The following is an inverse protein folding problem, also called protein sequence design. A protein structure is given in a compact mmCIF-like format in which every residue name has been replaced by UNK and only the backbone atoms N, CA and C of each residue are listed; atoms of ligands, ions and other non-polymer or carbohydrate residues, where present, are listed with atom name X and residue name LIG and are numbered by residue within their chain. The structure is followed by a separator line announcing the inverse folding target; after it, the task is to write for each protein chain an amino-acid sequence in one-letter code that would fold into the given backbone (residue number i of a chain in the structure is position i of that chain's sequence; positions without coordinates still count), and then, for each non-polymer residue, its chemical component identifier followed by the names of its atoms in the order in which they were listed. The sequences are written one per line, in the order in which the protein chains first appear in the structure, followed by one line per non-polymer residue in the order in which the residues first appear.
data_IF_228045663816
#
_entry.id   IF_228045663816
#
_cell.length_a   1.000
_cell.length_b   1.000
_cell.length_c   1.000
_cell.angle_alpha   90.00
_cell.angle_beta   90.00
_cell.angle_gamma   90.00
#
_symmetry.space_group_name_H-M   'P 1'
#
loop_
_entity.id
_entity.type
_entity.pdbx_description
1 polymer ?
#
# COMPACT_ATOMS: atom_id res chain seq x y z
N UNK A 1 1.52 21.25 25.04
CA UNK A 1 2.99 20.57 25.54
C UNK A 1 4.17 21.64 24.57
N UNK A 2 5.38 21.78 25.44
CA UNK A 2 6.55 22.11 24.66
C UNK A 2 7.36 21.17 24.51
N UNK A 3 8.18 20.80 23.65
CA UNK A 3 9.42 19.45 23.68
C UNK A 3 10.94 20.23 23.23
N UNK A 4 11.90 19.87 23.84
CA UNK A 4 12.73 20.44 23.87
C UNK A 4 13.95 19.46 23.35
N UNK A 5 15.25 19.86 22.72
CA UNK A 5 16.67 18.65 22.92
C UNK A 5 17.83 19.50 22.92
N UNK A 6 18.69 19.87 23.78
CA UNK A 6 19.93 20.15 23.84
C UNK A 6 21.18 19.34 23.19
N UNK A 7 21.39 19.60 21.96
CA UNK A 7 22.77 18.84 21.50
C UNK A 7 24.05 20.20 21.02
N UNK A 8 24.89 19.33 21.76
CA UNK A 8 26.48 20.09 21.60
C UNK A 8 26.45 21.89 22.20
N UNK A 9 25.31 22.24 23.33
CA UNK A 9 24.90 23.07 23.66
C UNK A 9 23.97 24.09 22.82
N UNK A 10 23.44 23.95 21.73
CA UNK A 10 22.05 24.42 21.22
C UNK A 10 21.23 23.58 21.69
N UNK A 11 19.88 24.58 21.86
CA UNK A 11 18.45 23.33 22.30
C UNK A 11 17.91 24.26 21.18
N UNK A 12 17.06 23.20 20.23
CA UNK A 12 16.33 22.92 19.79
C UNK A 12 14.87 22.89 20.68
N UNK A 13 13.84 23.90 20.18
CA UNK A 13 12.45 22.98 20.97
C UNK A 13 11.29 22.91 19.84
N UNK A 14 10.30 22.75 20.38
CA UNK A 14 9.19 21.96 19.14
C UNK A 14 7.82 22.17 20.20
N UNK A 15 6.75 23.27 19.77
CA UNK A 15 5.72 23.47 19.87
C UNK A 15 5.22 22.35 19.46
N UNK A 16 4.41 21.46 20.30
CA UNK A 16 4.02 20.10 20.41
C UNK A 16 4.28 19.00 19.16
N UNK A 17 3.39 17.55 19.87
CA UNK A 17 3.40 16.89 18.72
C UNK A 17 3.76 17.25 17.51
N UNK A 18 2.77 17.66 16.78
CA UNK A 18 2.98 17.79 15.63
C UNK A 18 3.70 18.03 15.15
N UNK A 19 4.85 19.36 15.54
CA UNK A 19 5.95 19.86 14.33
C UNK A 19 7.18 19.02 15.28
N UNK A 20 7.16 18.41 16.47
CA UNK A 20 8.23 17.74 16.72
C UNK A 20 7.64 16.23 15.97
N UNK A 21 6.76 16.04 15.25
CA UNK A 21 6.81 14.75 14.62
C UNK A 21 6.99 14.56 13.00
N UNK A 22 6.54 16.22 12.71
CA UNK A 22 7.23 16.34 11.38
C UNK A 22 8.42 16.74 10.98
N UNK A 23 9.25 17.73 12.14
CA UNK A 23 10.80 18.13 12.30
C UNK A 23 11.64 16.69 12.33
N UNK A 24 11.11 15.81 12.65
CA UNK A 24 11.78 13.88 12.73
C UNK A 24 11.70 13.44 11.61
N UNK A 25 10.80 13.65 10.80
CA UNK A 25 10.31 12.93 9.43
C UNK A 25 11.86 13.26 8.61
N UNK A 26 12.34 12.03 7.99
CA UNK A 26 13.65 12.39 7.02
C UNK A 26 12.86 12.89 5.92
N UNK A 27 13.97 13.84 5.15
CA UNK A 27 13.70 14.73 4.46
C UNK A 27 13.17 14.66 3.30
N UNK A 28 11.72 15.46 2.90
CA UNK A 28 10.84 15.30 1.84
C UNK A 28 10.29 16.36 1.28
N UNK A 29 10.56 16.50 0.03
CA UNK A 29 9.99 17.94 -0.39
C UNK A 29 8.50 17.85 -0.64
N UNK A 30 7.66 16.98 0.17
CA UNK A 30 6.23 17.54 0.50
C UNK A 30 6.14 18.27 1.86
N UNK A 31 6.90 17.93 2.52
CA UNK A 31 7.11 18.28 3.77
C UNK A 31 7.49 19.53 4.28
N UNK A 32 8.58 19.41 2.79
CA UNK A 32 9.04 21.52 2.69
C UNK A 32 8.33 22.35 2.05
N UNK A 33 7.39 21.66 1.22
CA UNK A 33 6.45 22.65 0.77
C UNK A 33 4.91 23.11 1.72
N UNK A 34 4.81 21.85 2.65
CA UNK A 34 4.09 22.12 3.56
C UNK A 34 4.20 23.36 4.74
N UNK A 35 5.81 22.69 4.58
CA UNK A 35 6.39 24.08 5.80
C UNK A 35 6.50 23.59 7.32
N UNK A 36 6.67 22.05 6.93
CA UNK A 36 6.52 21.17 8.10
C UNK A 36 7.73 20.75 8.47
N UNK A 37 8.90 20.52 7.76
CA UNK A 37 9.99 19.77 7.18
C UNK A 37 11.16 20.89 8.37
N UNK A 38 11.56 19.64 9.00
CA UNK A 38 13.48 20.45 9.72
C UNK A 38 14.02 21.76 9.07
N UNK A 39 14.73 22.55 9.07
CA UNK A 39 15.18 23.81 8.77
C UNK A 39 17.08 23.04 8.89
N UNK A 40 17.52 22.16 9.29
CA UNK A 40 18.91 21.91 9.03
C UNK A 40 18.31 20.09 9.74
N UNK A 41 19.77 19.46 9.21
CA UNK A 41 19.78 18.35 9.98
C UNK A 41 20.16 17.97 11.46
N UNK A 42 20.44 19.42 11.48
CA UNK A 42 20.98 19.38 13.13
C UNK A 42 19.49 19.56 13.40
N UNK A 43 18.52 20.11 13.16
CA UNK A 43 17.28 20.25 13.61
C UNK A 43 16.12 18.70 13.98
N UNK A 44 16.45 18.28 12.67
CA UNK A 44 16.18 16.81 12.36
C UNK A 44 16.64 15.88 13.08
N UNK A 45 17.53 15.93 13.83
CA UNK A 45 18.75 14.81 14.80
C UNK A 45 17.97 15.24 15.82
N UNK A 46 17.87 16.62 16.33
CA UNK A 46 17.30 16.75 17.50
C UNK A 46 16.30 16.93 17.86
N UNK A 47 15.07 16.70 16.79
CA UNK A 47 13.89 16.10 16.88
C UNK A 47 13.51 14.60 16.79
N UNK A 48 14.20 14.14 15.93
CA UNK A 48 14.40 12.51 16.02
C UNK A 48 14.72 11.74 17.54
N UNK A 49 15.61 12.33 17.91
CA UNK A 49 16.17 12.29 19.68
C UNK A 49 15.15 12.29 20.64
N UNK A 50 14.57 13.48 20.78
CA UNK A 50 13.33 14.39 21.23
C UNK A 50 11.75 13.45 21.06
N UNK A 51 11.96 12.58 19.77
CA UNK A 51 10.73 12.13 19.85
C UNK A 51 10.73 10.79 20.17
N UNK A 52 11.91 10.29 20.19
CA UNK A 52 12.78 8.82 21.04
C UNK A 52 12.19 8.81 22.20
N UNK A 53 12.20 9.73 23.20
CA UNK A 53 12.01 9.84 24.17
C UNK A 53 10.26 10.29 24.37
N UNK A 54 9.34 10.19 23.75
CA UNK A 54 8.29 10.44 24.13
C UNK A 54 7.42 9.16 24.39
N UNK A 55 6.93 9.17 24.97
CA UNK A 55 5.84 7.93 25.76
C UNK A 55 4.73 7.26 24.75
N UNK A 56 4.86 6.63 24.21
CA UNK A 56 3.36 5.51 23.40
C UNK A 56 2.24 6.63 23.94
N UNK A 57 1.62 6.32 25.34
CA UNK A 57 0.37 6.66 25.54
C UNK A 57 0.39 8.14 25.24
N UNK A 58 1.59 9.05 25.29
CA UNK A 58 1.21 10.27 24.76
C UNK A 58 0.27 10.24 23.53
N UNK A 59 0.48 8.98 22.47
CA UNK A 59 -0.44 9.46 21.16
C UNK A 59 -2.17 9.07 21.50
N UNK A 60 -1.90 8.73 22.44
CA UNK A 60 -3.65 8.70 22.93
C UNK A 60 -3.94 9.73 23.79
N UNK A 61 -3.35 10.69 24.27
CA UNK A 61 -3.66 11.70 24.90
C UNK A 61 -3.53 13.21 23.93
N UNK A 62 -2.86 13.03 22.88
CA UNK A 62 -2.26 14.06 22.84
C UNK A 62 -2.86 13.44 20.87
N UNK A 63 -3.86 13.87 20.01
CA UNK A 63 -3.99 13.26 18.74
C UNK A 63 -3.57 14.33 17.67
N UNK A 64 -3.17 13.97 16.68
CA UNK A 64 -2.60 15.03 15.81
C UNK A 64 -3.10 15.88 15.06
N UNK A 65 -4.55 15.05 14.56
CA UNK A 65 -5.50 15.68 14.41
C UNK A 65 -7.09 15.81 15.10
N UNK A 66 -7.59 16.97 14.89
CA UNK A 66 -8.68 16.90 15.83
C UNK A 66 -9.96 16.02 15.87
N UNK A 67 -10.40 15.26 17.37
CA UNK A 67 -10.81 14.15 17.33
C UNK A 67 -12.40 14.68 17.07
N UNK A 68 -12.96 16.06 17.23
CA UNK A 68 -14.17 16.67 16.67
C UNK A 68 -14.32 16.47 15.33
N UNK A 69 -13.65 16.89 14.98
CA UNK A 69 -13.61 16.95 13.72
C UNK A 69 -13.13 16.22 12.22
N UNK A 70 -12.43 15.33 12.89
CA UNK A 70 -11.97 14.13 12.05
C UNK A 70 -12.60 12.56 12.09
N UNK A 71 -12.97 12.31 11.19
CA UNK A 71 -13.58 10.90 11.77
C UNK A 71 -12.33 9.42 11.48
N UNK A 72 -11.56 10.09 10.78
CA UNK A 72 -10.20 9.32 11.45
C UNK A 72 -10.08 9.15 12.00
N UNK A 73 -9.41 10.14 12.72
CA UNK A 73 -9.16 9.98 14.38
C UNK A 73 -10.01 9.43 15.28
N UNK A 74 -11.15 9.62 15.33
CA UNK A 74 -12.63 9.00 15.89
C UNK A 74 -12.37 7.48 15.54
N UNK A 75 -12.14 6.99 14.45
CA UNK A 75 -11.84 5.38 14.00
C UNK A 75 -10.38 5.15 14.85
N UNK A 76 -9.56 5.45 14.33
CA UNK A 76 -8.35 5.61 15.50
C UNK A 76 -8.96 5.26 16.58
N UNK A 77 -9.03 6.78 17.70
CA UNK A 77 -9.05 6.39 19.07
C UNK A 77 -10.59 5.28 19.58
N UNK A 78 -11.52 5.46 18.47
CA UNK A 78 -12.49 4.31 19.01
C UNK A 78 -12.49 3.38 19.35
N UNK A 79 -11.41 2.74 18.51
CA UNK A 79 -10.77 1.18 17.86
C UNK A 79 -10.15 0.94 18.58
N UNK A 80 -8.85 1.93 19.23
CA UNK A 80 -7.58 1.56 20.13
C UNK A 80 -7.84 0.45 20.91
N UNK A 81 -7.15 -0.68 20.73
CA UNK A 81 -7.43 -1.96 22.19
C UNK A 81 -6.14 -1.98 23.17
N UNK A 82 -6.60 -0.74 24.08
CA UNK A 82 -6.25 -1.17 25.59
C UNK A 82 -5.36 -2.38 25.87
N UNK A 83 -5.68 -3.58 26.07
CA UNK A 83 -5.27 -4.95 26.59
C UNK A 83 -4.27 -5.34 25.37
N UNK A 84 -4.82 -5.26 23.81
CA UNK A 84 -3.50 -5.70 22.98
C UNK A 84 -2.14 -4.38 23.37
N UNK A 85 -2.41 -2.96 23.75
CA UNK A 85 -1.51 -2.12 23.82
C UNK A 85 -0.65 -2.69 25.70
N UNK A 86 -1.34 -3.05 26.17
CA UNK A 86 -0.89 -3.40 27.60
C UNK A 86 0.87 -3.61 27.82
N UNK A 87 1.17 -4.90 26.47
CA UNK A 87 2.82 -5.01 26.84
C UNK A 87 3.72 -4.20 26.12
N UNK A 88 3.02 -3.08 25.34
CA UNK A 88 4.08 -2.29 25.17
C UNK A 88 3.76 -0.53 25.71
N UNK A 89 2.89 -0.15 26.86
CA UNK A 89 2.07 0.55 26.92
C UNK A 89 3.12 1.49 27.72
N UNK A 90 3.89 0.91 28.66
CA UNK A 90 5.31 1.29 29.46
C UNK A 90 6.44 2.18 28.28
N UNK A 91 6.43 1.74 27.13
CA UNK A 91 7.63 1.86 26.03
C UNK A 91 7.49 3.77 25.99
N UNK A 92 8.75 4.23 25.41
CA UNK A 92 8.90 5.67 24.38
C UNK A 92 8.56 5.44 23.39
N UNK A 93 8.62 5.99 22.00
CA UNK A 93 9.49 5.47 20.44
C UNK A 93 10.30 4.77 20.55
N UNK A 94 11.53 5.10 21.06
CA UNK A 94 12.73 4.73 21.11
C UNK A 94 12.77 3.45 21.76
N UNK A 95 12.28 2.64 22.68
CA UNK A 95 11.87 1.90 23.42
C UNK A 95 11.04 0.92 22.58
N UNK A 96 9.85 1.73 21.48
CA UNK A 96 9.49 0.58 21.21
C UNK A 96 9.69 -0.06 19.50
N UNK A 97 10.65 1.08 19.23
CA UNK A 97 11.67 0.77 17.80
C UNK A 97 12.50 -0.06 18.38
N UNK A 98 13.08 -0.17 19.54
CA UNK A 98 14.00 -1.42 20.17
C UNK A 98 13.68 -2.63 20.31
N UNK A 99 12.41 -2.45 21.03
CA UNK A 99 11.42 -3.52 20.93
C UNK A 99 11.23 -4.39 20.07
N UNK A 100 10.66 -3.62 18.69
CA UNK A 100 10.82 -4.40 17.34
C UNK A 100 12.04 -5.29 17.16
N UNK A 101 12.85 -4.52 16.84
CA UNK A 101 14.33 -5.03 16.61
C UNK A 101 14.57 -5.96 17.41
N UNK A 102 14.37 -6.03 18.09
CA UNK A 102 14.09 -7.65 19.61
C UNK A 102 13.70 -8.27 19.14
N UNK A 103 12.39 -7.77 18.55
CA UNK A 103 11.08 -9.20 18.63
C UNK A 103 11.52 -9.57 16.61
N UNK A 104 11.64 -9.26 16.14
CA UNK A 104 11.80 -9.27 14.64
C UNK A 104 12.79 -10.86 14.53
N UNK A 105 13.76 -10.92 14.55
CA UNK A 105 14.47 -12.06 14.65
C UNK A 105 14.20 -13.40 14.96
N UNK A 106 13.27 -13.46 16.08
CA UNK A 106 12.56 -14.46 16.74
C UNK A 106 12.20 -15.56 16.25
N UNK A 107 11.59 -16.63 16.50
CA UNK A 107 10.81 -17.59 15.66
C UNK A 107 9.55 -17.07 16.14
N UNK A 108 8.84 -16.55 16.91
CA UNK A 108 7.20 -15.77 17.19
C UNK A 108 7.38 -14.81 17.22
N UNK A 109 7.96 -13.80 16.26
CA UNK A 109 8.02 -12.63 16.18
C UNK A 109 6.34 -12.32 15.58
N UNK A 110 5.81 -13.16 14.21
CA UNK A 110 4.81 -12.67 13.98
C UNK A 110 3.65 -12.33 14.83
N UNK A 111 3.55 -13.40 15.55
CA UNK A 111 2.32 -13.72 16.56
C UNK A 111 2.33 -12.83 17.92
N UNK A 112 3.77 -12.00 17.92
CA UNK A 112 3.80 -10.92 19.01
C UNK A 112 3.30 -10.05 18.42
N UNK A 113 4.02 -9.44 17.15
CA UNK A 113 3.34 -8.30 16.21
C UNK A 113 2.24 -8.33 16.12
N UNK A 114 1.54 -9.30 15.77
CA UNK A 114 -0.15 -9.69 15.13
C UNK A 114 -1.07 -9.55 16.56
N UNK A 115 -0.86 -10.30 17.37
CA UNK A 115 -1.26 -9.55 19.32
C UNK A 115 -1.11 -8.28 19.82
N UNK A 116 0.14 -7.17 19.69
CA UNK A 116 -0.31 -6.01 19.44
C UNK A 116 -0.65 -4.64 18.82
N UNK A 117 -0.89 -5.47 17.28
CA UNK A 117 -1.33 -4.67 16.28
C UNK A 117 -2.60 -3.74 16.50
N UNK A 118 -3.90 -4.28 17.44
CA UNK A 118 -4.84 -4.07 17.72
C UNK A 118 -4.63 -2.68 18.91
N UNK A 119 -3.42 -2.74 19.67
CA UNK A 119 -3.14 -1.46 20.57
C UNK A 119 -2.51 -0.36 20.02
N UNK A 120 -1.94 -0.79 18.33
CA UNK A 120 -1.45 0.48 17.79
C UNK A 120 -2.00 1.56 17.44
N UNK A 121 -1.81 2.41 17.43
CA UNK A 121 -1.81 3.83 16.58
C UNK A 121 -1.55 4.30 15.49
N UNK A 122 -1.62 4.54 14.50
CA UNK A 122 -0.84 5.20 13.25
C UNK A 122 0.33 6.05 13.67
N UNK A 123 -0.01 7.17 14.47
CA UNK A 123 1.04 7.92 14.77
C UNK A 123 1.81 7.24 15.48
N UNK A 124 2.29 6.29 16.67
CA UNK A 124 2.80 5.47 17.33
C UNK A 124 3.76 4.98 16.18
N UNK A 125 3.33 4.32 15.17
CA UNK A 125 3.84 3.44 13.71
C UNK A 125 4.56 4.25 13.18
N UNK A 126 4.12 5.42 13.02
CA UNK A 126 4.90 6.75 12.04
C UNK A 126 5.72 7.18 12.68
N UNK A 127 5.59 7.36 14.47
CA UNK A 127 6.85 7.62 14.68
C UNK A 127 7.93 7.02 15.52
N UNK A 128 7.64 5.53 15.19
CA UNK A 128 8.68 4.25 15.38
C UNK A 128 9.54 4.53 13.79
N UNK A 129 8.66 5.02 12.56
CA UNK A 129 9.22 4.61 11.05
C UNK A 129 10.58 5.96 11.33
N UNK A 130 10.21 7.03 11.58
CA UNK A 130 10.68 8.09 11.45
C UNK A 130 12.72 8.05 12.16
N UNK A 131 12.36 7.07 13.11
CA UNK A 131 13.90 7.06 13.84
C UNK A 131 14.30 5.56 13.56
N UNK A 132 13.61 4.81 12.49
CA UNK A 132 14.27 3.64 12.13
C UNK A 132 15.04 3.66 10.73
N UNK A 133 16.39 3.12 10.35
CA UNK A 133 17.17 3.31 9.42
C UNK A 133 16.36 1.99 8.60
N UNK A 134 16.65 2.08 7.00
CA UNK A 134 16.46 1.36 5.92
C UNK A 134 16.07 -0.28 6.64
N UNK A 135 17.35 -0.28 6.59
CA UNK A 135 17.55 -2.13 7.51
C UNK A 135 16.96 -2.33 8.41
N UNK A 136 16.33 -1.30 9.51
CA UNK A 136 15.81 -1.23 10.46
C UNK A 136 13.81 -1.35 9.94
N UNK A 137 13.42 -0.78 9.03
CA UNK A 137 12.23 -0.98 8.13
C UNK A 137 11.87 -2.23 7.82
N UNK A 138 13.20 -2.55 6.60
CA UNK A 138 13.03 -3.80 6.12
C UNK A 138 13.18 -5.03 7.44
N UNK A 139 13.68 -5.15 7.96
CA UNK A 139 13.79 -6.25 9.20
C UNK A 139 12.59 -6.36 10.13
N UNK A 140 11.84 -5.33 10.67
CA UNK A 140 10.37 -5.49 11.70
C UNK A 140 9.64 -5.96 10.32
N UNK A 141 9.61 -4.78 9.34
CA UNK A 141 8.50 -5.58 7.96
C UNK A 141 8.18 -7.11 7.53
N UNK A 142 9.99 -7.31 7.58
CA UNK A 142 9.77 -8.88 7.28
C UNK A 142 9.12 -10.12 8.16
N UNK A 143 9.50 -9.75 9.06
CA UNK A 143 9.02 -10.26 10.21
C UNK A 143 7.06 -9.91 10.77
N UNK A 144 6.90 -9.44 10.68
CA UNK A 144 5.00 -8.97 10.09
C UNK A 144 4.55 -9.79 9.07
N UNK A 145 3.79 -10.72 9.61
CA UNK A 145 3.29 -11.69 8.19
C UNK A 145 1.81 -11.24 8.56
N UNK A 146 1.23 -11.23 7.22
CA UNK A 146 -0.09 -10.23 7.12
C UNK A 146 -0.61 -11.21 5.82
N UNK A 147 -1.54 -12.18 5.97
CA UNK A 147 -2.51 -12.88 4.91
C UNK A 147 -3.46 -12.22 4.95
N UNK A 148 -4.53 -12.28 3.12
CA UNK A 148 -5.66 -12.07 3.16
C UNK A 148 -5.99 -13.06 1.80
N UNK A 149 -7.60 -12.91 1.72
CA UNK A 149 -7.77 -14.17 0.89
C UNK A 149 -9.07 -14.05 0.13
N UNK A 150 -8.82 -14.24 -1.17
CA UNK A 150 -9.90 -14.25 -2.04
C UNK A 150 -10.60 -15.18 -3.15
N UNK A 151 -9.84 -15.40 -4.44
CA UNK A 151 -9.42 -16.83 -5.16
C UNK A 151 -7.95 -17.09 -4.74
N UNK A 152 -7.18 -16.07 -4.87
CA UNK A 152 -5.70 -16.23 -3.90
C UNK A 152 -5.61 -16.31 -3.03
N UNK A 153 -4.34 -16.98 -2.46
CA UNK A 153 -3.96 -16.28 -1.57
C UNK A 153 -2.66 -15.14 -1.50
N UNK A 154 -3.00 -14.38 -0.63
CA UNK A 154 -1.45 -12.97 -0.77
C UNK A 154 -1.09 -12.92 0.53
N UNK A 155 0.79 -12.74 0.54
CA UNK A 155 1.21 -12.05 1.95
C UNK A 155 1.76 -13.52 2.45
N UNK A 156 1.63 -14.49 1.98
CA UNK A 156 2.59 -15.63 2.11
C UNK A 156 3.38 -15.64 2.24
N UNK A 157 4.74 -15.65 3.61
CA UNK A 157 6.33 -16.26 3.24
C UNK A 157 6.86 -16.57 2.33
N UNK A 158 8.00 -16.23 1.32
CA UNK A 158 8.55 -16.75 0.60
C UNK A 158 7.96 -16.24 -0.87
N UNK A 159 6.66 -15.28 -0.60
CA UNK A 159 5.91 -15.40 -1.85
C UNK A 159 5.89 -14.08 -2.01
N UNK A 160 5.68 -13.37 -3.31
CA UNK A 160 5.34 -12.03 -3.70
C UNK A 160 4.35 -11.75 -5.11
N UNK A 161 3.27 -11.25 -4.57
CA UNK A 161 1.79 -11.71 -5.92
C UNK A 161 2.23 -10.12 -6.63
N UNK A 162 1.55 -10.25 -8.28
CA UNK A 162 1.46 -9.49 -8.53
C UNK A 162 -0.03 -8.55 -9.28
N UNK A 163 -0.10 -7.48 -9.36
CA UNK A 163 -1.48 -6.96 -9.77
C UNK A 163 -1.02 -6.65 -11.21
N UNK A 164 -1.20 -7.40 -12.31
CA UNK A 164 -1.46 -6.84 -13.47
C UNK A 164 -2.24 -5.95 -14.07
N UNK A 165 -1.44 -4.80 -14.62
CA UNK A 165 -2.21 -3.60 -14.70
C UNK A 165 -2.30 -3.47 -16.34
N UNK A 166 -3.68 -3.85 -16.98
CA UNK A 166 -3.72 -3.40 -18.75
C UNK A 166 -4.19 -2.65 -18.85
N UNK A 167 -3.53 -1.54 -18.43
CA UNK A 167 -4.48 0.09 -19.16
C UNK A 167 -4.47 0.13 -20.46
N UNK A 168 -5.45 0.99 -20.83
CA UNK A 168 -5.45 1.42 -22.59
C UNK A 168 -5.72 2.82 -22.54
N UNK A 169 -5.15 3.59 -23.28
CA UNK A 169 -5.81 5.32 -23.46
C UNK A 169 -6.90 5.61 -23.88
N UNK A 170 -7.68 4.40 -24.56
CA UNK A 170 -8.89 4.40 -24.85
C UNK A 170 -10.18 3.30 -24.12
N UNK A 171 -9.44 2.72 -23.22
CA UNK A 171 -10.20 1.27 -23.10
C UNK A 171 -10.64 0.33 -23.56
N UNK A 172 -9.34 0.45 -24.89
CA UNK A 172 -10.20 -0.45 -26.05
C UNK A 172 -9.87 -2.02 -26.21
N UNK A 173 -10.78 -2.81 -25.96
CA UNK A 173 -10.88 -4.44 -25.09
C UNK A 173 -10.26 -4.89 -25.74
N UNK A 174 -9.63 -5.48 -27.11
CA UNK A 174 -8.37 -5.74 -27.55
C UNK A 174 -6.38 -5.61 -27.22
N UNK A 175 -6.70 -3.91 -26.90
CA UNK A 175 -5.27 -3.57 -26.15
C UNK A 175 -5.28 -4.28 -24.90
N UNK A 176 -6.57 -4.07 -24.26
CA UNK A 176 -6.45 -4.45 -22.62
C UNK A 176 -6.04 -6.35 -22.46
N UNK A 177 -6.51 -6.96 -23.23
CA UNK A 177 -6.95 -8.17 -23.74
C UNK A 177 -5.23 -8.52 -24.03
N UNK A 178 -4.73 -7.66 -24.92
CA UNK A 178 -2.67 -8.02 -25.63
C UNK A 178 -2.43 -8.00 -24.32
N UNK A 179 -2.57 -6.98 -23.33
CA UNK A 179 -1.94 -6.51 -22.52
C UNK A 179 -2.00 -7.35 -21.01
N UNK A 180 -3.50 -7.88 -21.52
CA UNK A 180 -3.47 -9.40 -20.01
C UNK A 180 -2.58 -10.76 -20.65
N UNK A 181 -3.17 -10.54 -21.68
CA UNK A 181 -1.80 -11.74 -22.19
C UNK A 181 -0.43 -12.06 -21.65
N UNK A 182 -0.02 -10.77 -22.28
CA UNK A 182 1.52 -10.64 -21.85
C UNK A 182 1.75 -10.67 -20.74
N UNK A 183 0.92 -10.05 -20.03
CA UNK A 183 1.50 -10.40 -18.00
C UNK A 183 1.30 -11.57 -17.82
N UNK A 184 -0.10 -12.30 -18.12
CA UNK A 184 -0.21 -14.12 -17.82
C UNK A 184 1.37 -14.70 -18.48
N UNK A 185 1.08 -14.65 -19.44
CA UNK A 185 2.61 -15.07 -20.10
C UNK A 185 3.74 -15.25 -19.23
N UNK A 186 4.06 -14.00 -18.45
CA UNK A 186 5.10 -13.56 -17.63
C UNK A 186 5.04 -14.23 -16.09
N UNK A 187 3.66 -14.65 -16.36
CA UNK A 187 3.23 -15.17 -14.62
C UNK A 187 2.42 -14.13 -13.41
N UNK A 188 2.18 -13.07 -14.41
CA UNK A 188 1.51 -11.72 -13.80
C UNK A 188 0.34 -11.91 -13.48
N UNK A 189 -0.68 -11.01 -11.97
CA UNK A 189 -1.87 -11.17 -12.00
C UNK A 189 -2.50 -11.92 -11.20
N UNK A 190 -1.61 -12.12 -10.07
CA UNK A 190 -1.79 -13.44 -8.94
C UNK A 190 -2.13 -12.42 -8.31
N UNK A 191 -2.20 -11.22 -7.86
CA UNK A 191 -2.84 -10.32 -6.50
C UNK A 191 -3.87 -9.56 -7.09
N UNK A 192 -4.34 -9.50 -8.37
CA UNK A 192 -5.33 -9.17 -9.29
C UNK A 192 -5.08 -8.58 -11.21
N UNK A 193 -6.06 -8.92 -11.72
CA UNK A 193 -6.04 -8.06 -12.94
C UNK A 193 -6.90 -6.66 -12.91
N UNK A 194 -6.12 -5.17 -12.88
CA UNK A 194 -6.67 -4.21 -12.73
C UNK A 194 -6.76 -3.49 -13.21
N UNK A 195 -7.61 -2.77 -14.08
CA UNK A 195 -7.29 -1.69 -15.21
C UNK A 195 -8.24 -0.31 -13.99
N UNK A 196 -7.21 0.68 -14.41
CA UNK A 196 -7.71 2.14 -14.62
C UNK A 196 -8.35 2.38 -15.44
N UNK A 197 -9.82 2.71 -15.53
CA UNK A 197 -10.57 2.91 -16.38
C UNK A 197 -10.20 4.16 -17.74
N UNK A 198 -10.06 4.51 -18.68
CA UNK A 198 -9.79 5.98 -19.12
C UNK A 198 -11.04 6.93 -18.93
N UNK A 199 -12.28 5.70 -18.99
CA UNK A 199 -13.84 6.75 -18.43
C UNK A 199 -14.31 6.28 -17.19
N UNK A 200 -14.86 7.77 -16.64
CA UNK A 200 -15.30 7.55 -15.37
C UNK A 200 -17.14 6.65 -15.91
N UNK A 201 -17.33 6.30 -17.08
CA UNK A 201 -18.65 5.63 -17.67
C UNK A 201 -18.96 3.83 -17.00
N UNK A 202 -19.71 4.31 -16.07
CA UNK A 202 -20.37 2.58 -15.16
C UNK A 202 -21.05 1.60 -16.24
N UNK A 203 -21.34 2.36 -17.59
CA UNK A 203 -21.54 0.93 -18.48
C UNK A 203 -19.76 0.56 -19.11
N UNK A 204 -19.46 1.39 -19.11
CA UNK A 204 -17.45 0.94 -19.50
C UNK A 204 -17.39 0.24 -18.57
N UNK A 205 -17.55 0.62 -17.18
CA UNK A 205 -16.80 -0.30 -16.28
C UNK A 205 -17.58 -1.69 -16.18
N UNK A 206 -18.96 -1.91 -16.23
CA UNK A 206 -19.58 -2.82 -16.51
C UNK A 206 -18.47 -4.25 -17.29
N UNK A 207 -18.81 -3.33 -19.12
CA UNK A 207 -18.36 -4.34 -20.08
C UNK A 207 -17.04 -4.41 -19.73
N UNK A 208 -16.20 -3.79 -19.25
CA UNK A 208 -14.88 -4.21 -18.73
C UNK A 208 -14.47 -5.42 -17.83
N UNK A 209 -15.68 -5.10 -16.77
CA UNK A 209 -16.19 -6.53 -15.77
C UNK A 209 -16.18 -7.36 -16.37
N UNK A 210 -16.93 -7.58 -17.10
CA UNK A 210 -17.56 -8.55 -17.69
C UNK A 210 -16.64 -9.49 -18.98
N UNK A 211 -15.91 -8.67 -19.06
CA UNK A 211 -14.66 -8.87 -20.30
C UNK A 211 -13.79 -9.52 -19.55
N UNK A 212 -13.53 -9.41 -18.16
CA UNK A 212 -12.27 -9.78 -17.41
C UNK A 212 -12.88 -11.06 -16.89
N UNK A 213 -14.28 -11.09 -16.19
CA UNK A 213 -15.13 -12.12 -15.65
C UNK A 213 -15.33 -13.59 -16.85
N UNK A 214 -15.54 -12.81 -18.26
CA UNK A 214 -15.81 -14.22 -19.08
C UNK A 214 -13.95 -14.88 -19.54
N UNK A 215 -12.75 -13.96 -19.59
CA UNK A 215 -11.09 -14.69 -19.57
C UNK A 215 -10.93 -15.74 -18.21
N UNK A 216 -11.39 -15.09 -17.17
CA UNK A 216 -11.07 -16.19 -15.81
C UNK A 216 -12.08 -17.22 -15.74
N UNK A 217 -13.21 -16.95 -16.43
CA UNK A 217 -14.25 -18.03 -16.60
C UNK A 217 -13.63 -19.08 -17.97
N UNK A 218 -13.39 -19.37 -18.77
CA UNK A 218 -12.83 -19.61 -20.02
C UNK A 218 -11.85 -20.43 -19.53
N UNK A 219 -10.20 -19.43 -18.94
CA UNK A 219 -9.28 -20.22 -18.81
C UNK A 219 -8.72 -20.63 -17.10
N UNK A 220 -10.07 -20.60 -16.47
CA UNK A 220 -9.88 -21.19 -15.28
C UNK A 220 -8.93 -20.70 -14.58
N UNK A 221 -8.63 -19.60 -14.64
CA UNK A 221 -7.53 -18.25 -14.38
C UNK A 221 -7.92 -18.32 -12.62
N UNK A 222 -6.94 -18.79 -11.42
CA UNK A 222 -7.46 -18.11 -10.31
C UNK A 222 -6.89 -17.07 -9.85
N UNK A 223 -7.62 -16.17 -10.05
CA UNK A 223 -7.46 -14.52 -10.20
C UNK A 223 -8.38 -14.05 -10.06
N UNK A 224 -8.10 -12.66 -9.24
CA UNK A 224 -9.87 -11.89 -9.28
C UNK A 224 -9.61 -10.93 -10.02
N UNK A 225 -10.83 -10.06 -10.81
CA UNK A 225 -10.75 -9.12 -11.37
C UNK A 225 -10.99 -7.29 -10.69
N UNK A 226 -10.72 -6.34 -10.75
CA UNK A 226 -10.89 -5.13 -10.36
C UNK A 226 -10.96 -4.18 -11.48
N UNK A 227 -12.26 -3.15 -12.04
CA UNK A 227 -11.76 -2.11 -12.48
C UNK A 227 -11.69 -1.02 -11.32
N UNK A 228 -10.82 -0.06 -11.25
CA UNK A 228 -10.35 0.81 -10.11
C UNK A 228 -11.46 2.30 -10.47
N UNK A 229 -12.77 2.08 -10.87
CA UNK A 229 -13.39 2.91 -10.81
C UNK A 229 -13.83 3.49 -9.65
N UNK A 230 -14.85 4.84 -9.17
CA UNK A 230 -15.28 5.03 -7.82
C UNK A 230 -15.97 4.45 -6.83
N UNK A 231 -15.87 3.76 -5.91
CA UNK A 231 -16.31 3.04 -5.04
C UNK A 231 -17.63 3.23 -4.86
N UNK A 232 -18.59 4.25 -5.80
CA UNK A 232 -20.04 4.38 -5.66
C UNK A 232 -20.69 3.71 -6.97
N UNK A 233 -19.77 3.54 -7.88
CA UNK A 233 -20.19 2.98 -9.36
C UNK A 233 -20.02 1.83 -9.24
N UNK A 234 -19.06 1.03 -8.65
CA UNK A 234 -19.28 -0.56 -8.23
C UNK A 234 -19.88 -0.71 -7.77
N UNK A 235 -20.33 -0.44 -6.79
CA UNK A 235 -22.05 -0.75 -5.94
C UNK A 235 -23.25 -0.77 -6.57
N UNK A 236 -23.44 0.36 -7.38
CA UNK A 236 -24.31 0.64 -8.24
C UNK A 236 -24.65 -0.72 -9.56
N UNK A 237 -23.05 -1.15 -9.48
CA UNK A 237 -23.13 -2.17 -10.63
C UNK A 237 -23.05 -3.67 -10.13
N UNK A 238 -22.92 -3.71 -8.56
CA UNK A 238 -23.04 -4.91 -7.79
C UNK A 238 -24.53 -5.19 -8.09
N UNK A 239 -25.65 -3.83 -7.58
CA UNK A 239 -27.15 -3.91 -8.07
C UNK A 239 -27.61 -4.75 -9.13
N UNK A 240 -26.98 -4.23 -10.24
CA UNK A 240 -27.21 -4.49 -11.38
C UNK A 240 -26.99 -5.50 -11.81
N UNK A 241 -25.93 -6.60 -10.59
CA UNK A 241 -25.79 -7.99 -10.96
C UNK A 241 -24.62 -8.23 -12.20
N UNK A 242 -23.46 -7.36 -11.79
CA UNK A 242 -22.33 -7.10 -12.59
C UNK A 242 -21.33 -7.92 -12.10
N UNK A 243 -20.17 -8.82 -12.50
CA UNK A 243 -19.67 -9.68 -11.76
C UNK A 243 -18.33 -8.98 -11.01
N UNK A 244 -19.00 -8.48 -10.37
CA UNK A 244 -17.84 -7.67 -9.34
C UNK A 244 -16.89 -8.52 -7.91
N UNK A 245 -15.60 -8.72 -8.88
CA UNK A 245 -14.96 -9.58 -7.59
C UNK A 245 -14.02 -8.70 -6.34
N UNK A 246 -13.80 -7.48 -6.63
CA UNK A 246 -13.03 -6.77 -5.78
C UNK A 246 -13.57 -5.00 -5.94
N UNK A 247 -13.92 -4.72 -4.97
CA UNK A 247 -14.47 -3.11 -5.12
C UNK A 247 -12.90 -1.99 -4.72
N UNK A 248 -12.77 -1.59 -5.72
CA UNK A 248 -11.73 -0.61 -5.26
C UNK A 248 -12.15 0.57 -4.69
N UNK A 249 -11.26 1.06 -3.90
CA UNK A 249 -11.22 3.04 -3.72
C UNK A 249 -10.07 3.43 -3.52
N UNK A 250 -9.58 5.09 -3.59
CA UNK A 250 -8.39 5.87 -2.93
C UNK A 250 -9.12 6.22 -1.61
N UNK A 251 -8.15 6.16 -1.07
CA UNK A 251 -8.64 6.57 0.55
C UNK A 251 -6.87 7.35 1.13
N UNK A 252 -7.71 8.11 2.32
CA UNK A 252 -6.58 8.83 2.90
C UNK A 252 -6.44 8.95 4.49
N UNK A 253 -5.82 9.81 5.06
CA UNK A 253 -5.20 10.02 6.85
C UNK A 253 -6.30 10.82 7.37
N UNK A 254 -6.91 11.43 6.41
CA UNK A 254 -7.72 12.95 7.09
C UNK A 254 -9.52 12.58 6.69
N UNK A 255 -10.04 12.83 6.85
CA UNK A 255 -11.62 13.05 6.76
C UNK A 255 -12.07 14.64 5.84
N UNK A 256 -11.13 15.31 5.63
CA UNK A 256 -11.30 15.79 4.70
C UNK A 256 -10.85 15.34 3.39
N UNK A 257 -10.01 14.80 3.64
CA UNK A 257 -8.88 14.44 2.28
C UNK A 257 -9.79 12.99 1.20
N UNK A 258 -10.54 12.46 1.98
CA UNK A 258 -11.18 11.13 2.10
C UNK A 258 -12.74 11.75 1.42
N UNK A 259 -13.16 12.87 1.69
CA UNK A 259 -14.62 14.02 1.77
C UNK A 259 -14.06 14.10 0.12
N UNK A 260 -12.78 14.93 -0.05
CA UNK A 260 -12.52 15.11 -1.31
C UNK A 260 -11.83 14.20 -2.78
N UNK A 261 -12.28 12.70 -1.74
CA UNK A 261 -12.50 11.99 -2.94
C UNK A 261 -13.88 11.09 -2.70
N UNK A 262 -15.02 12.17 -2.43
CA UNK A 262 -15.90 11.40 -2.44
C UNK A 262 -16.57 10.72 -1.72
N UNK A 263 -15.61 10.34 -0.42
CA UNK A 263 -15.59 9.16 0.58
C UNK A 263 -16.47 9.24 1.58
N UNK A 264 -16.94 8.57 2.75
CA UNK A 264 -16.75 8.45 4.10
C UNK A 264 -16.49 7.20 4.50
N UNK A 265 -16.21 6.98 6.08
CA UNK A 265 -16.11 5.96 6.11
C UNK A 265 -17.20 4.52 6.39
N UNK A 266 -18.80 5.43 6.18
CA UNK A 266 -19.93 4.70 6.10
C UNK A 266 -20.21 4.23 4.47
N UNK A 267 -19.59 5.02 3.46
CA UNK A 267 -19.71 4.25 2.23
C UNK A 267 -18.49 3.02 2.09
N UNK A 268 -17.57 3.68 2.55
CA UNK A 268 -16.67 2.25 2.33
C UNK A 268 -17.08 0.68 3.26
N UNK A 269 -18.03 1.19 4.07
CA UNK A 269 -18.23 -0.22 4.41
C UNK A 269 -19.81 -0.52 4.24
N UNK A 270 -20.63 0.30 3.37
CA UNK A 270 -21.62 -0.23 3.02
C UNK A 270 -21.61 -0.95 1.34
N UNK A 271 -19.89 -0.29 1.16
CA UNK A 271 -19.42 -1.10 -0.43
C UNK A 271 -18.63 -2.65 -0.13
N UNK A 272 -18.13 -2.45 1.34
CA UNK A 272 -17.53 -4.22 1.74
C UNK A 272 -18.58 -5.11 2.12
N UNK A 273 -19.80 -4.54 2.71
CA UNK A 273 -20.82 -5.24 2.80
C UNK A 273 -21.38 -5.88 1.22
N UNK A 274 -21.96 -4.84 0.40
CA UNK A 274 -22.50 -4.99 -0.80
C UNK A 274 -21.62 -6.15 -1.66
N UNK A 275 -19.81 -6.01 -1.51
CA UNK A 275 -19.34 -6.73 -2.44
C UNK A 275 -19.22 -8.40 -1.65
N UNK A 276 -19.12 -8.42 -0.19
CA UNK A 276 -19.31 -9.20 0.52
C UNK A 276 -20.68 -10.39 -0.28
N UNK A 277 -21.75 -9.67 0.11
CA UNK A 277 -22.86 -10.00 0.11
C UNK A 277 -22.89 -11.43 -1.26
N UNK A 278 -21.80 -10.83 -2.40
CA UNK A 278 -22.01 -11.80 -3.79
C UNK A 278 -21.18 -13.17 -3.78
N UNK A 279 -20.71 -13.31 -2.14
CA UNK A 279 -19.76 -14.21 -1.86
C UNK A 279 -18.96 -14.94 -2.85
N UNK A 280 -18.33 -14.32 -4.08
CA UNK A 280 -17.42 -14.53 -5.06
C UNK A 280 -16.36 -15.18 -4.80
N UNK A 281 -15.52 -14.63 -3.92
CA UNK A 281 -14.46 -15.99 -3.48
C UNK A 281 -14.55 -17.75 -2.94
N UNK A 282 -13.44 -17.74 -3.33
CA UNK A 282 -13.33 -19.56 -3.14
C UNK A 282 -12.28 -19.63 -1.96
N UNK A 283 -11.50 -18.89 -1.92
CA UNK A 283 -10.24 -19.06 -0.81
C UNK A 283 -10.60 -18.56 0.52
N UNK A 284 -11.19 -17.06 0.36
CA UNK A 284 -11.38 -16.63 1.28
C UNK A 284 -12.46 -15.39 0.84
N UNK A 285 -12.47 -14.56 1.96
CA UNK A 285 -13.68 -13.23 1.53
C UNK A 285 -13.14 -12.41 1.74
N UNK A 286 -12.40 -11.60 1.64
CA UNK A 286 -11.86 -9.99 1.35
C UNK A 286 -11.97 -9.70 0.33
N UNK A 287 -12.87 -8.71 0.01
CA UNK A 287 -13.36 -7.93 -1.37
C UNK A 287 -12.91 -6.46 -1.50
N UNK A 288 -12.23 -5.95 -0.83
CA UNK A 288 -11.56 -4.70 -0.47
C UNK A 288 -10.47 -4.46 -1.29
N UNK A 289 -10.02 -3.79 -2.19
CA UNK A 289 -8.80 -2.92 -3.04
C UNK A 289 -9.16 -1.54 -2.40
N UNK A 290 -7.78 -1.17 -1.72
CA UNK A 290 -7.55 0.24 -1.56
C UNK A 290 -6.18 0.64 -2.12
N UNK A 291 -6.63 1.95 -1.92
CA UNK A 291 -4.75 2.73 -2.63
C UNK A 291 -4.16 4.42 -1.78
N UNK A 292 -3.22 4.00 -1.49
CA UNK A 292 -2.96 4.90 -0.67
C UNK A 292 -1.88 6.02 -1.24
N UNK A 293 -1.31 7.05 -0.66
CA UNK A 293 -0.12 7.78 -1.23
C UNK A 293 0.76 8.71 -0.38
N UNK A 294 1.42 8.74 -0.37
CA UNK A 294 2.07 10.62 0.42
C UNK A 294 1.97 11.27 -0.22
N UNK A 295 1.28 12.68 0.17
CA UNK A 295 0.98 13.80 -0.42
C UNK A 295 -0.57 13.72 -0.84
N UNK A 296 -1.29 12.62 -0.68
CA UNK A 296 -2.62 13.04 -1.31
C UNK A 296 -3.35 13.85 -0.28
N UNK A 297 -2.98 13.97 0.79
CA UNK A 297 -3.63 14.50 1.84
C UNK A 297 -3.38 16.49 1.78
N UNK A 298 -2.16 16.23 1.54
CA UNK A 298 -1.73 18.14 1.44
C UNK A 298 -1.58 18.55 -0.13
N UNK A 299 -2.14 18.05 -1.18
CA UNK A 299 -2.99 17.95 -2.82
C UNK A 299 -3.78 18.39 -2.19
N UNK A 300 -4.99 17.67 -1.50
CA UNK A 300 -6.36 18.02 -0.94
C UNK A 300 -6.46 19.32 -0.37
N UNK A 301 -5.70 20.08 0.07
CA UNK A 301 -5.36 21.07 1.49
C UNK A 301 -6.16 20.52 2.68
N UNK A 302 -6.18 19.58 2.98
CA UNK A 302 -6.30 18.77 4.39
C UNK A 302 -5.29 17.84 5.40
N UNK A 303 -4.21 18.76 4.92
CA UNK A 303 -3.02 18.26 5.63
C UNK A 303 -3.09 18.68 7.36
N UNK A 304 -3.64 19.91 7.61
CA UNK A 304 -3.55 20.39 8.61
C UNK A 304 -4.56 19.69 10.04
N UNK A 305 -3.28 19.39 11.25
CA UNK A 305 -3.49 19.03 12.23
C UNK A 305 -3.85 20.01 13.32
N UNK A 306 -4.39 19.74 14.37
CA UNK A 306 -4.16 20.51 15.76
C UNK A 306 -3.53 21.98 15.69
N UNK A 307 -4.58 22.72 15.90
CA UNK A 307 -3.67 23.86 15.71
C UNK A 307 -3.73 24.67 14.65
N UNK A 308 -3.85 24.29 13.57
CA UNK A 308 -4.09 24.63 12.17
C UNK A 308 -2.44 24.64 11.76
N UNK A 309 -1.89 23.25 12.50
CA UNK A 309 -0.42 23.26 11.75
C UNK A 309 -0.05 22.12 10.96
N UNK A 310 0.37 22.07 10.16
CA UNK A 310 0.81 21.17 8.73
C UNK A 310 1.28 19.79 9.78
N UNK A 311 0.57 18.82 9.40
CA UNK A 311 1.39 17.30 9.68
C UNK A 311 1.61 16.90 8.56
N UNK A 312 2.77 15.76 9.01
CA UNK A 312 3.94 15.72 7.61
C UNK A 312 3.00 14.75 7.02
N UNK A 313 4.00 13.63 5.69
CA UNK A 313 3.26 13.28 4.67
C UNK A 313 3.33 11.61 5.07
N UNK A 314 4.17 11.25 5.86
CA UNK A 314 4.18 9.92 7.05
C UNK A 314 3.35 9.46 7.49
N UNK A 315 3.05 10.70 8.39
CA UNK A 315 2.05 10.56 9.45
C UNK A 315 0.74 10.36 8.87
N UNK A 316 0.43 11.26 7.81
CA UNK A 316 -0.86 11.23 7.49
C UNK A 316 -0.93 9.78 6.18
N UNK A 317 -0.25 9.59 5.76
CA UNK A 317 -0.20 7.79 4.83
C UNK A 317 -0.26 7.05 5.88
N UNK A 318 0.51 6.75 7.45
CA UNK A 318 0.26 6.15 8.11
C UNK A 318 -1.20 5.76 8.93
N UNK A 319 -2.34 7.10 8.82
CA UNK A 319 -3.37 7.16 9.26
C UNK A 319 -4.02 6.50 8.13
N UNK A 320 -3.77 6.71 7.08
CA UNK A 320 -4.94 5.96 6.28
C UNK A 320 -5.06 4.48 6.25
N UNK A 321 -3.85 3.88 6.61
CA UNK A 321 -3.81 2.24 7.23
C UNK A 321 -4.68 2.42 8.07
N UNK A 322 -5.49 2.87 9.51
CA UNK A 322 -6.59 2.87 10.19
C UNK A 322 -7.64 2.77 9.38
N UNK A 323 -8.59 3.20 7.97
CA UNK A 323 -9.01 3.69 7.32
C UNK A 323 -9.70 2.08 6.63
N UNK A 324 -8.34 1.68 6.45
CA UNK A 324 -8.29 0.23 5.88
C UNK A 324 -8.19 -0.98 7.10
N UNK A 325 -7.40 -0.90 7.55
CA UNK A 325 -7.88 -2.12 8.83
C UNK A 325 -8.83 -2.17 8.83
N UNK A 326 -10.15 -1.30 9.07
CA UNK A 326 -11.49 -1.86 9.97
C UNK A 326 -12.26 -2.36 8.51
N UNK A 327 -11.66 -2.48 7.02
CA UNK A 327 -12.33 -3.25 5.57
C UNK A 327 -12.05 -4.52 5.43
N UNK A 328 -10.45 -4.71 6.42
CA UNK A 328 -9.69 -5.93 6.07
C UNK A 328 -9.82 -6.43 4.65
N UNK A 329 -9.67 -5.30 4.36
CA UNK A 329 -8.70 -5.73 2.44
C UNK A 329 -8.16 -6.75 2.06
N UNK A 330 -8.44 -7.51 0.87
CA UNK A 330 -7.40 -8.40 0.24
C UNK A 330 -6.24 -7.63 -0.08
N UNK A 331 -6.03 -6.19 -1.23
CA UNK A 331 -5.24 -5.49 -1.40
C UNK A 331 -5.17 -4.19 -0.69
N UNK A 332 -4.01 -3.91 -0.25
CA UNK A 332 -3.75 -1.95 0.38
C UNK A 332 -2.14 -1.68 -0.63
N UNK A 333 -2.48 -1.42 -1.15
CA UNK A 333 -0.97 -0.34 -1.66
C UNK A 333 -0.60 1.10 -1.52
N UNK A 334 0.29 1.69 -1.11
CA UNK A 334 0.97 2.79 -1.68
C UNK A 334 0.87 2.91 -2.60
N UNK A 335 1.23 4.39 -3.24
CA UNK A 335 1.13 4.75 -5.11
C UNK A 335 2.67 5.63 -4.79
N UNK A 336 3.77 4.90 -4.47
CA UNK A 336 4.97 6.13 -4.11
C UNK A 336 5.79 6.52 -5.17
N UNK A 337 5.90 7.73 -5.65
CA UNK A 337 6.34 8.35 -6.39
C UNK A 337 5.39 8.84 -7.94
N UNK A 338 3.61 8.25 -7.41
CA UNK A 338 3.12 8.61 -8.77
C UNK A 338 2.33 10.30 -8.80
N UNK A 339 2.67 11.21 -7.39
CA UNK A 339 1.97 12.21 -7.67
C UNK A 339 3.02 13.31 -8.60
N UNK A 340 4.23 13.31 -7.80
CA UNK A 340 5.43 14.06 -8.04
C UNK A 340 6.42 14.50 -7.52
N UNK A 341 6.99 15.42 -7.96
CA UNK A 341 8.70 15.82 -7.42
C UNK A 341 8.07 16.95 -5.87
N UNK A 342 7.08 17.85 -6.16
CA UNK A 342 6.88 18.37 -5.24
C UNK A 342 6.74 17.48 -4.18
N UNK A 343 5.91 16.20 -4.23
CA UNK A 343 5.86 15.66 -2.80
C UNK A 343 7.19 14.68 -2.11
N UNK A 344 7.59 13.63 -2.94
CA UNK A 344 9.07 13.29 -3.22
C UNK A 344 9.77 13.43 -4.53
N UNK A 345 10.98 14.06 -4.41
CA UNK A 345 11.71 15.16 -5.33
C UNK A 345 11.92 13.75 -6.28
N UNK A 346 13.06 13.35 -5.28
CA UNK A 346 13.92 12.17 -5.99
C UNK A 346 13.94 10.88 -5.73
N UNK A 347 15.00 9.52 -6.20
CA UNK A 347 14.50 7.91 -5.91
C UNK A 347 15.12 7.79 -4.76
N UNK A 348 15.75 8.66 -3.84
CA UNK A 348 15.75 8.53 -2.43
C UNK A 348 14.71 8.64 -1.36
N UNK A 349 13.99 9.60 -1.69
CA UNK A 349 12.60 9.89 -0.99
C UNK A 349 11.68 9.22 -1.24
N UNK A 350 11.80 8.52 -2.13
CA UNK A 350 10.65 7.53 -3.16
C UNK A 350 11.18 6.21 -2.45
N UNK A 351 12.30 5.88 -2.43
CA UNK A 351 12.67 4.55 -1.86
C UNK A 351 12.85 4.20 -0.58
N UNK A 352 12.91 5.91 0.16
CA UNK A 352 12.73 6.11 1.71
C UNK A 352 10.94 6.09 2.20
N UNK A 353 10.55 6.88 0.74
CA UNK A 353 8.88 6.91 1.70
C UNK A 353 8.18 5.27 1.31
N UNK A 354 8.07 4.38 0.38
CA UNK A 354 8.07 3.18 -0.02
C UNK A 354 8.49 1.99 0.76
N UNK A 355 9.59 2.77 1.61
CA UNK A 355 9.54 1.51 2.76
C UNK A 355 9.23 1.49 4.52
N UNK A 356 8.90 2.98 4.35
CA UNK A 356 8.64 3.36 5.81
C UNK A 356 6.59 2.84 5.46
N UNK A 357 6.04 3.39 4.39
CA UNK A 357 4.61 3.06 3.87
C UNK A 357 4.68 1.03 4.04
N UNK A 358 5.55 0.70 3.48
CA UNK A 358 5.60 -0.54 3.46
C UNK A 358 5.65 -0.95 5.09
N UNK A 359 6.40 -0.65 5.99
CA UNK A 359 6.90 -1.14 7.13
C UNK A 359 5.91 -0.77 8.41
N UNK A 360 4.97 0.33 8.07
CA UNK A 360 3.86 1.08 8.47
C UNK A 360 2.68 0.01 8.39
N UNK A 361 2.27 -0.02 6.88
CA UNK A 361 0.94 -0.87 6.58
C UNK A 361 0.94 -2.55 7.59
N UNK A 362 2.51 -3.24 7.04
CA UNK A 362 2.39 -4.63 7.69
C UNK A 362 2.08 -4.32 9.36
N UNK A 363 2.79 -3.42 9.69
CA UNK A 363 2.79 -3.40 11.33
C UNK A 363 1.18 -3.07 11.76
N UNK A 364 0.42 -2.29 11.22
CA UNK A 364 -0.91 -2.49 11.43
C UNK A 364 -2.01 -3.50 10.96
N UNK A 365 -1.16 -4.65 10.43
CA UNK A 365 -1.55 -5.52 10.13
C UNK A 365 -2.30 -5.74 9.04
N UNK A 366 -2.12 -5.01 8.12
CA UNK A 366 -2.29 -4.93 6.83
C UNK A 366 -1.90 -5.78 5.32
N UNK A 367 -2.65 -6.62 4.08
CA UNK A 367 -1.95 -7.52 2.99
C UNK A 367 -0.81 -5.93 2.82
N UNK A 368 -0.37 -5.77 3.19
CA UNK A 368 0.42 -4.25 2.00
C UNK A 368 1.45 -4.71 1.16
N UNK A 369 0.96 -4.04 0.07
CA UNK A 369 1.94 -3.88 -1.22
C UNK A 369 2.41 -2.53 -1.62
N UNK A 370 3.10 -2.43 -2.89
CA UNK A 370 3.44 -1.04 -3.29
C UNK A 370 3.74 -1.14 -5.12
N UNK A 371 3.03 -0.03 -5.14
CA UNK A 371 3.26 0.70 -6.54
C UNK A 371 4.43 0.92 -6.69
N UNK A 372 5.61 0.67 -7.06
CA UNK A 372 7.22 0.98 -7.13
C UNK A 372 7.18 1.72 -8.42
N UNK A 373 7.07 3.45 -8.08
CA UNK A 373 6.90 3.97 -9.66
C UNK A 373 7.10 5.23 -9.52
N UNK A 374 7.62 6.09 -10.21
CA UNK A 374 7.70 7.31 -10.50
C UNK A 374 7.39 8.05 -11.84
N UNK A 375 7.27 9.77 -11.80
CA UNK A 375 7.38 10.37 -12.98
C UNK A 375 8.18 10.78 -13.80
N UNK A 376 8.16 11.12 -15.05
CA UNK A 376 8.93 11.54 -15.45
C UNK A 376 9.74 12.89 -15.30
N UNK A 377 9.08 13.72 -14.45
CA UNK A 377 9.54 14.92 -14.15
C UNK A 377 10.10 14.62 -12.67
N UNK A 378 10.25 13.58 -11.80
CA UNK A 378 10.94 13.34 -10.69
C UNK A 378 12.38 12.95 -10.98
N UNK A 379 13.37 13.63 -10.24
CA UNK A 379 14.80 13.41 -10.37
C UNK A 379 14.97 11.23 -9.62
N UNK A 380 14.44 10.94 -10.43
CA UNK A 380 13.97 9.62 -10.71
C UNK A 380 14.62 8.42 -11.65
N UNK A 381 14.74 7.05 -11.65
CA UNK A 381 14.77 6.20 -12.86
C UNK A 381 14.44 4.93 -12.32
N UNK A 382 14.56 3.89 -13.72
CA UNK A 382 14.31 2.87 -13.23
C UNK A 382 15.06 1.83 -12.04
N UNK A 383 16.35 2.53 -12.44
CA UNK A 383 17.06 1.62 -11.41
C UNK A 383 17.10 2.17 -9.85
N UNK A 384 16.67 3.15 -9.63
CA UNK A 384 16.01 3.69 -8.55
C UNK A 384 14.58 2.75 -7.97
N UNK A 385 13.86 2.38 -9.15
CA UNK A 385 12.79 1.05 -8.84
C UNK A 385 13.35 -0.15 -8.84
N UNK A 386 14.32 -0.44 -9.37
CA UNK A 386 14.97 -1.91 -9.36
C UNK A 386 15.57 -1.78 -7.89
N UNK A 387 15.75 -0.74 -7.46
CA UNK A 387 16.49 -0.95 -6.01
C UNK A 387 15.55 -1.14 -5.02
N UNK A 388 14.32 -0.31 -5.05
CA UNK A 388 13.08 -0.01 -4.15
C UNK A 388 12.62 -1.36 -4.13
N UNK A 389 12.37 -2.06 -5.52
CA UNK A 389 11.53 -3.51 -5.54
C UNK A 389 12.67 -4.94 -4.87
N UNK A 390 13.68 -4.27 -5.18
CA UNK A 390 14.64 -5.48 -4.62
C UNK A 390 14.65 -5.15 -2.71
N UNK A 391 14.25 -4.35 -2.06
CA UNK A 391 14.59 -3.96 -0.62
C UNK A 391 13.07 -4.27 -0.03
N UNK A 392 12.14 -3.88 -1.09
CA UNK A 392 10.51 -4.40 -0.71
C UNK A 392 10.32 -6.08 -0.51
N UNK A 393 11.17 -6.77 -1.85
CA UNK A 393 11.13 -8.27 -1.83
C UNK A 393 11.52 -9.04 -0.44
N UNK A 394 13.24 -8.27 0.22
CA UNK A 394 13.61 -8.87 0.94
C UNK A 394 12.57 -8.20 2.31
N UNK A 395 11.97 -7.07 2.20
CA UNK A 395 11.27 -6.57 3.36
C UNK A 395 9.69 -7.78 3.36
N UNK A 396 9.41 -8.62 1.88
CA UNK A 396 8.60 -9.33 2.22
C UNK A 396 6.85 -8.54 1.69
N UNK A 397 6.69 -7.58 0.84
CA UNK A 397 6.57 -6.98 0.35
C UNK A 397 4.81 -8.12 -0.12
N UNK A 398 3.41 -8.09 0.13
CA UNK A 398 2.55 -8.84 -0.43
C UNK A 398 2.33 -9.28 -1.59
N UNK A 399 1.87 -7.70 -2.33
CA UNK A 399 2.56 -7.30 -3.96
C UNK A 399 2.90 -6.23 -3.92
N UNK A 400 3.52 -6.30 -5.75
CA UNK A 400 3.47 -5.17 -6.39
C UNK A 400 2.80 -5.27 -7.88
N UNK A 401 2.76 -3.78 -8.35
CA UNK A 401 2.24 -3.54 -9.84
C UNK A 401 3.37 -3.49 -10.74
N UNK A 402 2.57 -4.58 -11.52
CA UNK A 402 3.84 -4.57 -13.16
C UNK A 402 2.54 -3.47 -14.13
N UNK A 403 3.11 -3.40 -14.92
CA UNK A 403 2.33 -2.70 -16.25
C UNK A 403 3.25 -3.38 -18.04
N UNK A 404 2.74 -3.07 -18.77
CA UNK A 404 3.35 -3.41 -20.20
C UNK A 404 4.65 -2.60 -20.45
N UNK A 405 5.53 -3.48 -20.36
CA UNK A 405 7.04 -2.51 -20.81
C UNK A 405 7.51 -1.43 -19.03
N UNK A 406 6.73 -1.49 -18.21
CA UNK A 406 7.62 -0.22 -17.31
C UNK A 406 6.39 0.84 -17.21
N UNK A 407 5.97 1.12 -18.79
CA UNK A 407 5.09 2.26 -19.03
C UNK A 407 3.68 1.94 -19.21
N UNK A 408 3.11 3.38 -18.45
CA UNK A 408 1.90 3.31 -18.47
C UNK A 408 1.51 4.71 -19.09
N UNK A 409 1.26 4.15 -20.49
CA UNK A 409 0.66 5.16 -21.56
C UNK A 409 -0.28 6.04 -21.05
N UNK A 410 -1.11 5.66 -20.24
CA UNK A 410 -2.90 6.00 -19.96
C UNK A 410 -2.64 7.05 -18.55
N UNK A 411 -1.79 6.55 -18.09
CA UNK A 411 -1.23 7.54 -16.85
C UNK A 411 -0.19 8.27 -16.73
N UNK A 412 0.63 8.02 -17.42
CA UNK A 412 1.78 9.14 -17.86
C UNK A 412 2.95 9.05 -16.93
N UNK A 413 3.16 7.80 -16.26
CA UNK A 413 4.09 7.12 -15.41
C UNK A 413 4.63 6.27 -15.55
N UNK A 414 5.93 5.46 -14.74
CA UNK A 414 7.19 4.66 -15.07
C UNK A 414 6.54 3.70 -13.59
N UNK A 415 6.47 1.79 -13.93
CA UNK A 415 5.86 1.30 -12.77
C UNK A 415 6.75 -0.15 -12.80
N UNK A 416 6.88 -1.26 -12.31
CA UNK A 416 7.20 -2.25 -12.90
C UNK A 416 7.16 -2.96 -14.35
N UNK A 417 7.42 -3.68 -14.78
CA UNK A 417 7.56 -4.69 -15.71
C UNK A 417 7.01 -5.75 -15.59
N UNK A 418 6.74 -6.89 -15.92
CA UNK A 418 6.54 -8.00 -16.03
C UNK A 418 7.68 -8.71 -15.76
N UNK A 419 8.68 -8.55 -16.25
CA UNK A 419 10.08 -8.60 -16.45
C UNK A 419 10.63 -8.36 -14.77
N UNK A 420 10.75 -8.06 -14.22
CA UNK A 420 10.69 -6.97 -12.79
C UNK A 420 10.40 -7.93 -11.76
N UNK A 421 8.94 -8.51 -12.42
CA UNK A 421 8.28 -9.47 -11.27
C UNK A 421 8.93 -10.73 -11.51
N UNK A 422 9.64 -10.98 -13.00
CA UNK A 422 10.43 -12.16 -12.61
C UNK A 422 11.98 -11.71 -12.22
N UNK A 423 12.37 -11.42 -12.35
CA UNK A 423 13.41 -10.96 -11.73
C UNK A 423 13.71 -10.78 -9.96
N UNK A 424 12.91 -10.32 -9.29
CA UNK A 424 12.62 -10.31 -7.68
C UNK A 424 12.15 -11.83 -7.52
N UNK A 425 11.54 -12.24 -7.98
CA UNK A 425 11.22 -13.86 -7.84
C UNK A 425 12.10 -14.67 -8.08
N UNK A 426 13.16 -14.64 -9.01
CA UNK A 426 14.11 -15.52 -9.44
C UNK A 426 15.37 -15.03 -8.29
N UNK A 427 15.53 -13.65 -7.96
CA UNK A 427 16.81 -13.19 -7.54
C UNK A 427 16.44 -13.71 -5.94
N UNK A 428 15.38 -13.82 -5.25
CA UNK A 428 15.21 -13.75 -3.92
C UNK A 428 14.27 -14.93 -3.73
N UNK A 429 14.37 -15.85 -4.63
CA UNK A 429 13.76 -17.47 -4.65
C UNK A 429 12.21 -17.33 -3.84
N UNK A 430 11.58 -16.09 -4.62
CA UNK A 430 9.72 -16.06 -4.41
C UNK A 430 8.94 -16.63 -5.48
N UNK A 431 7.63 -17.38 -5.33
CA UNK A 431 6.97 -17.94 -5.84
C UNK A 431 5.61 -16.72 -5.66
N UNK A 432 4.98 -16.84 -6.97
CA UNK A 432 3.73 -16.09 -7.29
C UNK A 432 2.55 -16.97 -6.14
N UNK A 433 1.01 -16.45 -5.83
CA UNK A 433 0.23 -17.16 -5.30
C UNK A 433 0.36 -18.72 -5.11
N UNK A 434 -0.34 -19.22 -4.15
CA UNK A 434 -0.40 -20.77 -4.47
C UNK A 434 -1.09 -21.53 -5.32
N UNK A 435 -2.25 -20.78 -5.31
CA UNK A 435 -3.24 -21.54 -6.38
C UNK A 435 -2.95 -20.90 -7.95
N UNK A 436 -2.82 -19.79 -8.18
CA UNK A 436 -1.85 -19.18 -8.92
C UNK A 436 -0.47 -19.77 -9.90
N UNK A 437 -0.14 -20.27 -8.81
CA UNK A 437 1.63 -21.35 -9.37
C UNK A 437 1.22 -22.73 -10.14
N UNK A 438 -0.24 -22.77 -8.81
CA UNK A 438 -0.84 -24.24 -9.28
C UNK A 438 -1.38 -24.56 -10.56
N UNK A 439 -1.78 -23.20 -11.22
CA UNK A 439 -2.46 -23.08 -12.62
C UNK A 439 -1.33 -22.76 -13.48
N UNK A 440 -0.32 -21.87 -13.37
CA UNK A 440 0.37 -22.07 -14.28
C UNK A 440 1.18 -23.37 -14.68
N UNK A 441 1.61 -24.20 -13.41
CA UNK A 441 1.96 -25.23 -13.85
C UNK A 441 1.15 -25.86 -14.33
N UNK A 442 -0.21 -26.20 -14.30
CA UNK A 442 -1.19 -26.71 -15.40
C UNK A 442 -0.77 -26.80 -16.39
N UNK A 443 -0.63 -25.68 -16.97
CA UNK A 443 -0.24 -25.09 -18.26
C UNK A 443 1.48 -25.27 -18.74
N UNK A 444 1.99 -25.89 -18.43
CA UNK A 444 3.31 -26.38 -18.51
C UNK A 444 4.10 -24.78 -18.48
N UNK A 445 3.68 -23.90 -17.76
CA UNK A 445 4.44 -22.51 -17.80
C UNK A 445 5.64 -22.02 -16.43
N UNK A 446 5.55 -23.60 -15.36
CA UNK A 446 7.16 -23.34 -14.48
C UNK A 446 7.29 -24.82 -14.39
N UNK A 447 8.63 -24.56 -14.27
CA UNK A 447 9.48 -25.96 -13.91
C UNK A 447 9.25 -26.46 -12.56
N UNK A 448 10.04 -27.63 -12.21
CA UNK A 448 10.28 -28.68 -10.94
C UNK A 448 10.05 -27.69 -9.76
N UNK A 449 10.98 -26.15 -9.70
CA UNK A 449 11.42 -25.19 -8.89
C UNK A 449 10.46 -24.36 -8.74
N UNK A 450 8.92 -24.15 -9.69
CA UNK A 450 8.11 -23.22 -9.04
C UNK A 450 8.28 -22.32 -10.09
N UNK A 451 9.66 -22.08 -11.40
CA UNK A 451 9.91 -20.50 -11.61
C UNK A 451 9.25 -20.79 -12.79
N UNK A 452 9.02 -19.40 -13.50
CA UNK A 452 8.09 -19.34 -14.89
C UNK A 452 8.79 -19.37 -15.55
N UNK A 453 8.54 -20.06 -17.10
CA UNK A 453 9.01 -20.34 -18.21
C UNK A 453 8.89 -19.52 -19.07
N UNK A 454 9.74 -18.78 -20.00
CA UNK A 454 9.39 -17.85 -20.63
C UNK A 454 8.22 -19.08 -21.77
N UNK A 455 6.95 -18.85 -22.40
CA UNK A 455 6.11 -19.48 -23.19
C UNK A 455 6.31 -18.79 -24.61
N UNK A 456 6.45 -19.18 -25.75
CA UNK A 456 6.20 -18.70 -27.27
C UNK A 456 4.38 -18.85 -27.13
N UNK A 457 4.15 -17.38 -27.06
CA UNK A 457 2.88 -16.49 -27.56
C UNK A 457 2.11 -17.94 -28.50
N UNK A 458 2.73 -18.21 -29.79
CA UNK A 458 2.21 -18.96 -30.81
C UNK A 458 1.56 -20.22 -30.53
N UNK A 459 2.48 -20.92 -29.61
CA UNK A 459 2.38 -21.88 -28.75
C UNK A 459 1.14 -22.11 -27.28
N UNK A 460 0.89 -20.74 -26.81
CA UNK A 460 0.46 -20.73 -25.35
C UNK A 460 -0.64 -21.21 -25.71
N UNK A 461 -1.64 -22.03 -24.63
CA UNK A 461 -2.86 -22.33 -24.33
C UNK A 461 -3.43 -20.85 -24.04
N UNK A 462 -3.11 -19.92 -23.77
CA UNK A 462 -3.74 -18.63 -23.53
C UNK A 462 -4.13 -17.59 -24.95
N UNK A 463 -3.47 -18.15 -26.15
CA UNK A 463 -3.30 -17.36 -27.56
C UNK A 463 -4.90 -16.99 -27.83
N UNK A 464 -5.85 -17.95 -27.49
CA UNK A 464 -7.34 -17.57 -28.18
C UNK A 464 -7.98 -16.71 -26.97
N UNK A 465 -7.02 -16.12 -26.35
CA UNK A 465 -7.60 -14.65 -25.40
C UNK A 465 -7.34 -13.68 -26.27
N UNK A 466 -6.65 -13.49 -27.23
CA UNK A 466 -6.91 -12.03 -28.14
C UNK A 466 -7.83 -12.83 -29.16
N UNK A 467 -8.08 -13.71 -29.32
CA UNK A 467 -8.50 -13.89 -30.60
C UNK A 467 -10.41 -14.15 -30.35
N UNK A 468 -10.65 -13.13 -29.39
CA UNK A 468 -11.54 -13.40 -29.10
C UNK A 468 -12.66 -11.82 -29.44
N UNK A 469 -13.19 -11.71 -30.34
CA UNK A 469 -14.59 -11.06 -30.66
C UNK A 469 -14.40 -9.17 -30.57
#
# INVERSE_FOLDING_TARGET
MRYHQTIAGTTHEFDGLVELMAKATPRRSGDELAGCAAESDAERAAAAWQLADVPLSRFLDEPLVPYESDEVTRLIVDTHDRAAFAEIAHLTVGGFRDWLLEIAPRADAADRLSRIAPGLTPEMVAAASKIMRNQDLILVAAAARVTSAFRTTIGLPGRIATRLQPNHPTDDPRGIAAATLDGLLMGCGDAVIGINPASDSPRATADLLHMLDDIRQRFEIPMQSCVLSHVTTTVDLIEQGVPVDLVFQSIAGTEGANKGFGVTLDILRDADEAARSLRRGTVGDNVMYLETGQGSALSAGAHLGVGGKPVDQQTLESRAYAVARVLKPLLINTVVGFIGPEYLYDGKQIIRAGLEDHFCGKLLGLPMGVDVCYTNHAEADQDDMDTLLTLLGVAGAAFVIAVPGADDVMLGYQSLSFHDALYVREALHLRPAPEFESWLARLGMTDGDGRVLPVDPGESPLLPLTAGR
#
